data_IF_966549403411
#
_entry.id   IF_966549403411
#
_cell.length_a   1.000
_cell.length_b   1.000
_cell.length_c   1.000
_cell.angle_alpha   90.00
_cell.angle_beta   90.00
_cell.angle_gamma   90.00
#
_symmetry.space_group_name_H-M   'P 1'
#
loop_
_entity.id
_entity.type
_entity.pdbx_description
1 polymer ?
#
# COMPACT_ATOMS: atom_id res chain seq x y z
N UNK A 1 -16.89 -2.08 43.77
CA UNK A 1 -15.47 -2.29 42.49
C UNK A 1 -15.97 -2.14 41.57
N UNK A 2 -15.76 -0.91 40.92
CA UNK A 2 -16.11 -0.15 39.86
C UNK A 2 -14.94 -1.09 38.56
N UNK A 3 -15.12 -1.73 37.70
CA UNK A 3 -14.58 -2.32 36.35
C UNK A 3 -14.01 -0.46 35.82
N UNK A 4 -13.06 -0.16 35.65
CA UNK A 4 -12.55 0.37 34.69
C UNK A 4 -12.32 0.10 33.28
N UNK A 5 -13.36 -0.34 32.83
CA UNK A 5 -13.47 -0.66 30.98
C UNK A 5 -12.78 0.61 30.35
N UNK A 6 -11.63 0.04 30.42
CA UNK A 6 -10.51 0.88 29.25
C UNK A 6 -11.28 1.15 28.40
N UNK A 7 -12.25 1.52 27.53
CA UNK A 7 -12.28 2.35 26.29
C UNK A 7 -11.14 2.62 25.76
N UNK A 8 -10.55 1.27 25.01
CA UNK A 8 -9.49 2.31 24.02
C UNK A 8 -10.71 2.35 22.53
N UNK A 9 -10.27 3.52 22.71
CA UNK A 9 -11.13 4.20 21.39
C UNK A 9 -10.12 4.25 20.39
N UNK A 10 -11.01 3.68 19.36
CA UNK A 10 -10.12 3.04 18.36
C UNK A 10 -9.90 4.35 17.56
N UNK A 11 -8.44 4.80 17.83
CA UNK A 11 -8.13 6.17 16.98
C UNK A 11 -8.29 6.09 15.60
N UNK A 12 -9.15 6.79 15.25
CA UNK A 12 -9.43 6.97 13.64
C UNK A 12 -7.92 6.50 12.93
N UNK A 13 -8.41 5.20 11.99
CA UNK A 13 -7.18 5.11 11.28
C UNK A 13 -7.19 5.80 10.04
N UNK A 14 -6.60 7.29 10.65
CA UNK A 14 -6.21 8.60 9.99
C UNK A 14 -5.36 8.32 8.39
N UNK A 15 -5.61 7.81 7.60
CA UNK A 15 -4.59 7.50 6.50
C UNK A 15 -3.84 8.71 5.43
N UNK A 16 -3.39 9.44 5.90
CA UNK A 16 -2.25 10.49 5.16
C UNK A 16 -2.41 10.05 3.74
N UNK A 17 -3.05 10.28 2.85
CA UNK A 17 -2.56 10.01 1.40
C UNK A 17 -2.43 11.31 0.81
N UNK A 18 -1.38 12.11 1.25
CA UNK A 18 -0.75 13.14 0.87
C UNK A 18 -0.33 13.09 -1.04
N UNK A 19 -1.46 14.10 -1.63
CA UNK A 19 -1.20 13.92 -3.00
C UNK A 19 -1.94 12.48 -3.71
N UNK A 20 -2.83 11.18 -3.49
CA UNK A 20 -3.19 10.37 -4.26
C UNK A 20 -4.41 10.60 -4.60
N UNK A 21 -4.69 10.93 -6.23
CA UNK A 21 -5.34 11.03 -6.58
C UNK A 21 -6.38 9.45 -6.70
N UNK A 22 -7.75 9.77 -6.91
CA UNK A 22 -8.40 8.32 -6.85
C UNK A 22 -7.94 7.24 -7.11
N UNK A 23 -7.14 7.44 -8.62
CA UNK A 23 -6.74 6.68 -9.79
C UNK A 23 -5.95 5.87 -8.86
N UNK A 24 -4.90 6.84 -8.31
CA UNK A 24 -3.53 5.70 -7.96
C UNK A 24 -3.99 5.28 -6.26
N UNK A 25 -5.10 5.66 -5.72
CA UNK A 25 -5.47 4.89 -4.62
C UNK A 25 -5.77 3.37 -4.89
N UNK A 26 -6.91 3.63 -5.75
CA UNK A 26 -6.71 2.10 -6.62
C UNK A 26 -5.89 1.35 -6.86
N UNK A 27 -5.01 2.39 -7.65
CA UNK A 27 -3.53 1.26 -8.46
C UNK A 27 -2.88 1.22 -6.91
N UNK A 28 -2.22 1.29 -6.07
CA UNK A 28 -1.65 1.29 -4.69
C UNK A 28 -2.12 0.12 -4.10
N UNK A 29 -4.18 -0.05 -4.28
CA UNK A 29 -4.35 -1.38 -3.62
C UNK A 29 -4.48 -2.53 -4.86
N UNK A 30 -4.64 -2.34 -6.06
CA UNK A 30 -4.50 -3.34 -6.88
C UNK A 30 -2.43 -3.70 -7.04
N UNK A 31 -1.87 -2.84 -6.79
CA UNK A 31 -0.29 -3.13 -6.57
C UNK A 31 -0.09 -4.06 -5.19
N UNK A 32 -0.53 -3.90 -4.11
CA UNK A 32 -0.69 -4.72 -2.81
C UNK A 32 -1.03 -6.21 -3.31
N UNK A 33 -2.20 -5.60 -3.65
CA UNK A 33 -2.94 -7.48 -3.76
C UNK A 33 -1.89 -8.58 -4.79
N UNK A 34 -1.08 -8.05 -5.80
CA UNK A 34 -0.52 -8.25 -6.94
C UNK A 34 0.33 -8.64 -6.04
N UNK A 35 1.00 -7.93 -5.43
CA UNK A 35 2.86 -8.20 -4.71
C UNK A 35 2.40 -9.06 -3.94
N UNK A 36 1.33 -9.30 -3.20
CA UNK A 36 0.81 -11.03 -2.29
C UNK A 36 1.06 -11.46 -3.58
N UNK A 37 0.53 -11.71 -4.72
CA UNK A 37 0.26 -12.80 -5.40
C UNK A 37 1.63 -13.57 -5.59
N UNK A 38 2.41 -12.71 -6.08
CA UNK A 38 3.83 -12.53 -7.08
C UNK A 38 4.61 -12.52 -5.95
N UNK A 39 4.68 -12.53 -4.57
CA UNK A 39 5.74 -12.63 -3.45
C UNK A 39 6.45 -11.76 -3.60
N UNK A 40 5.84 -9.98 -4.01
CA UNK A 40 6.87 -9.01 -3.72
C UNK A 40 6.44 -8.33 -1.87
N UNK A 41 7.57 -8.52 -1.63
CA UNK A 41 7.86 -7.93 0.11
C UNK A 41 7.16 -6.53 0.32
N UNK A 42 7.34 -5.60 -0.43
CA UNK A 42 6.64 -4.01 -0.43
C UNK A 42 5.89 -3.48 -1.60
N UNK A 43 5.26 -2.80 -1.04
CA UNK A 43 4.50 -1.86 -1.66
C UNK A 43 3.93 -0.66 -0.69
N UNK A 44 4.41 0.41 -1.88
CA UNK A 44 4.31 1.83 -0.96
C UNK A 44 3.93 2.63 -2.23
N UNK A 45 3.43 3.91 -1.60
CA UNK A 45 3.49 5.27 -2.44
C UNK A 45 4.64 6.08 -2.10
N UNK A 46 4.98 6.96 -3.31
CA UNK A 46 5.94 7.90 -2.85
C UNK A 46 5.83 9.09 -3.52
N UNK A 47 5.37 10.33 -3.83
CA UNK A 47 4.94 11.28 -4.12
C UNK A 47 4.20 11.23 -5.05
N UNK A 48 2.92 10.05 -4.73
CA UNK A 48 1.77 10.10 -6.09
C UNK A 48 2.33 8.99 -6.48
N UNK A 49 3.06 8.47 -6.72
CA UNK A 49 3.80 7.07 -7.26
C UNK A 49 3.24 5.76 -6.81
N UNK A 50 3.16 4.95 -6.72
CA UNK A 50 2.89 3.56 -6.48
C UNK A 50 4.46 2.92 -7.08
N UNK A 51 5.17 2.16 -6.16
CA UNK A 51 6.66 1.76 -5.96
C UNK A 51 6.05 0.26 -4.88
N UNK A 52 7.10 -0.80 -5.95
CA UNK A 52 6.81 -2.22 -5.25
C UNK A 52 8.25 -2.86 -5.53
N UNK A 53 8.40 -3.66 -4.70
CA UNK A 53 9.83 -4.05 -4.37
C UNK A 53 10.03 -5.22 -3.81
N UNK A 54 10.59 -6.42 -4.53
CA UNK A 54 10.72 -7.85 -3.96
C UNK A 54 11.29 -8.09 -3.01
N UNK A 55 12.19 -8.29 -2.75
CA UNK A 55 13.01 -8.63 -1.58
C UNK A 55 14.24 -6.65 -1.41
N UNK A 56 14.67 -7.19 0.26
CA UNK A 56 15.47 -5.49 0.29
C UNK A 56 16.47 -6.09 -0.14
N UNK A 57 16.90 -4.54 -1.20
CA UNK A 57 18.19 -5.02 -1.70
C UNK A 57 17.98 -4.86 -3.42
N UNK A 58 16.78 -5.11 -3.77
CA UNK A 58 16.18 -5.23 -5.07
C UNK A 58 15.28 -4.40 -6.01
N UNK A 59 15.46 -4.39 -7.17
CA UNK A 59 15.24 -3.19 -7.82
C UNK A 59 13.86 -2.67 -7.71
N UNK A 60 13.35 -1.36 -7.21
CA UNK A 60 12.03 -0.98 -7.32
C UNK A 60 11.66 -0.58 -8.54
N UNK A 61 10.18 -1.30 -8.53
CA UNK A 61 9.63 -0.80 -10.12
C UNK A 61 8.74 -0.12 -9.91
N UNK A 62 8.49 1.30 -10.49
CA UNK A 62 7.30 2.09 -10.76
C UNK A 62 5.79 1.89 -11.36
N UNK A 63 5.00 1.63 -10.48
CA UNK A 63 3.49 1.23 -11.12
C UNK A 63 2.69 2.20 -11.57
N UNK A 64 2.50 2.30 -12.73
CA UNK A 64 1.83 3.93 -12.99
C UNK A 64 0.16 3.33 -13.93
N UNK A 65 0.20 2.38 -13.98
CA UNK A 65 -0.99 1.65 -15.02
C UNK A 65 -1.25 0.12 -14.64
N UNK A 66 -2.44 0.03 -14.66
CA UNK A 66 -2.64 -1.64 -14.30
C UNK A 66 -2.33 -2.58 -15.08
N UNK A 67 -1.41 -2.02 -16.62
CA UNK A 67 -0.75 -2.97 -17.18
C UNK A 67 0.52 -3.48 -16.98
N UNK A 68 1.36 -2.18 -15.59
CA UNK A 68 2.59 -2.36 -15.05
C UNK A 68 2.36 -3.65 -14.31
N UNK A 69 1.02 -4.29 -13.21
CA UNK A 69 0.63 -4.52 -12.52
C UNK A 69 0.77 -6.20 -13.04
N UNK A 70 0.33 -6.41 -14.70
CA UNK A 70 0.50 -7.59 -15.37
C UNK A 70 2.07 -7.96 -15.46
N UNK A 71 3.07 -7.10 -15.51
CA UNK A 71 4.29 -7.36 -16.23
C UNK A 71 4.92 -7.51 -14.62
N UNK A 72 4.43 -7.60 -13.29
CA UNK A 72 4.70 -8.49 -12.05
C UNK A 72 4.95 -9.90 -12.27
N UNK A 73 6.11 -10.18 -12.41
CA UNK A 73 6.54 -12.04 -12.85
C UNK A 73 7.31 -12.25 -11.84
#
# INVERSE_FOLDING_TARGET
MEARSRLRAKEPDMRFFDNLTPWNKRLLWLARARAEEVGYRFAWQNNGHVLVRKDEGDKVIRIQDECDLEKMV
#
